data_IF_826563492932
#
_entry.id   IF_826563492932
#
_cell.length_a   1.000
_cell.length_b   1.000
_cell.length_c   1.000
_cell.angle_alpha   90.00
_cell.angle_beta   90.00
_cell.angle_gamma   90.00
#
_symmetry.space_group_name_H-M   'P 1'
#
loop_
_entity.id
_entity.type
_entity.pdbx_description
1 polymer ?
#
# COMPACT_ATOMS: atom_id res chain seq x y z
N UNK A 1 21.43 -22.93 33.77
CA UNK A 1 20.05 -24.25 33.16
C UNK A 1 18.91 -22.77 32.97
N UNK A 2 18.56 -22.79 34.03
CA UNK A 2 17.31 -21.08 34.20
C UNK A 2 17.59 -19.90 33.38
N UNK A 3 18.76 -19.67 33.62
CA UNK A 3 19.55 -17.97 32.67
C UNK A 3 19.73 -18.16 31.14
N UNK A 4 19.81 -19.59 30.62
CA UNK A 4 19.96 -19.81 29.18
C UNK A 4 18.51 -20.14 28.97
N UNK A 5 17.20 -20.85 29.33
CA UNK A 5 16.29 -21.14 28.76
C UNK A 5 15.85 -19.63 29.29
N UNK A 6 15.97 -18.79 29.37
CA UNK A 6 14.77 -17.59 29.79
C UNK A 6 15.59 -16.56 28.17
N UNK A 7 16.82 -16.80 28.24
CA UNK A 7 17.33 -16.08 27.04
C UNK A 7 16.95 -16.64 25.53
N UNK A 8 17.05 -17.96 25.53
CA UNK A 8 16.65 -18.70 24.53
C UNK A 8 14.86 -18.22 24.10
N UNK A 9 14.10 -18.19 24.99
CA UNK A 9 13.06 -17.71 25.70
C UNK A 9 12.41 -16.42 24.73
N UNK A 10 13.47 -15.25 25.34
CA UNK A 10 13.30 -14.34 24.83
C UNK A 10 14.20 -13.72 23.30
N UNK A 11 14.89 -14.09 23.20
CA UNK A 11 15.39 -14.18 21.32
C UNK A 11 14.14 -14.95 21.08
N UNK A 12 13.70 -16.10 21.03
CA UNK A 12 12.23 -16.78 20.56
C UNK A 12 11.80 -15.90 20.46
N UNK A 13 10.59 -15.08 21.74
CA UNK A 13 9.54 -13.97 21.50
C UNK A 13 9.86 -13.15 20.79
N UNK A 14 11.16 -12.43 20.89
CA UNK A 14 11.50 -11.31 19.53
C UNK A 14 11.48 -11.81 18.33
N UNK A 15 11.64 -13.13 17.66
CA UNK A 15 11.50 -14.13 16.59
C UNK A 15 10.22 -13.93 16.27
N UNK A 16 8.96 -14.27 17.03
CA UNK A 16 7.96 -14.50 16.99
C UNK A 16 6.75 -12.62 16.74
N UNK A 17 7.59 -12.21 17.55
CA UNK A 17 7.06 -10.47 17.30
C UNK A 17 7.69 -10.01 16.11
N UNK A 18 8.78 -10.57 15.69
CA UNK A 18 9.75 -9.79 13.98
C UNK A 18 8.52 -10.82 12.99
N UNK A 19 8.05 -11.50 13.00
CA UNK A 19 7.18 -12.67 12.61
C UNK A 19 5.42 -11.81 12.35
N UNK A 20 4.96 -11.41 13.44
CA UNK A 20 4.02 -10.71 13.72
C UNK A 20 3.83 -9.45 12.71
N UNK A 21 4.82 -8.53 13.18
CA UNK A 21 5.15 -7.46 12.18
C UNK A 21 5.00 -7.71 10.95
N UNK A 22 5.68 -8.70 10.49
CA UNK A 22 6.14 -9.06 8.52
C UNK A 22 4.64 -9.58 8.32
N UNK A 23 3.67 -10.29 8.98
CA UNK A 23 2.70 -10.75 8.22
C UNK A 23 1.57 -10.03 8.63
N UNK A 24 1.22 -9.14 9.48
CA UNK A 24 0.62 -7.21 9.40
C UNK A 24 0.71 -6.91 8.49
N UNK A 25 2.42 -6.31 7.93
CA UNK A 25 2.39 -5.55 6.93
C UNK A 25 2.32 -6.26 5.41
N UNK A 26 1.83 -7.16 5.02
CA UNK A 26 1.59 -8.25 3.86
C UNK A 26 0.15 -8.66 4.54
N UNK A 27 -0.57 -7.66 4.80
CA UNK A 27 -2.62 -7.78 5.04
C UNK A 27 -2.64 -8.67 5.72
N UNK A 28 -2.22 -10.17 6.25
CA UNK A 28 -2.39 -11.27 6.87
C UNK A 28 -2.71 -10.83 8.14
N UNK A 29 -3.67 -11.71 9.16
CA UNK A 29 -3.52 -12.33 10.31
C UNK A 29 -2.68 -12.06 11.15
N UNK A 30 -1.47 -10.92 11.17
CA UNK A 30 0.12 -11.36 11.84
C UNK A 30 -0.29 -11.33 13.12
N UNK A 31 -1.17 -11.37 14.32
CA UNK A 31 -1.98 -11.80 15.93
C UNK A 31 -1.85 -13.32 15.53
N UNK A 32 -2.09 -13.98 14.47
CA UNK A 32 -2.49 -15.16 14.56
C UNK A 32 -1.26 -16.25 14.26
N UNK A 33 -0.18 -15.59 13.00
CA UNK A 33 1.11 -16.67 12.93
C UNK A 33 2.00 -15.71 14.13
N UNK A 34 2.04 -14.91 14.85
CA UNK A 34 2.91 -14.41 16.20
C UNK A 34 2.49 -16.04 17.46
N UNK A 35 1.41 -16.19 17.52
CA UNK A 35 0.63 -17.26 18.11
C UNK A 35 1.00 -18.69 17.72
N UNK A 36 1.08 -19.12 16.24
CA UNK A 36 1.55 -19.75 15.81
C UNK A 36 2.76 -20.65 16.36
N UNK A 37 3.69 -19.39 15.87
CA UNK A 37 5.34 -19.02 15.47
C UNK A 37 5.74 -19.14 17.59
N UNK A 38 4.69 -18.62 18.34
CA UNK A 38 5.50 -18.81 19.69
C UNK A 38 4.71 -20.38 20.24
N UNK A 39 3.96 -21.25 19.93
CA UNK A 39 3.56 -22.14 20.35
C UNK A 39 4.43 -23.58 20.02
N UNK A 40 4.38 -23.26 18.34
CA UNK A 40 5.48 -24.56 17.77
C UNK A 40 6.53 -24.15 17.26
N UNK A 41 7.33 -22.59 17.97
CA UNK A 41 9.02 -22.92 18.00
C UNK A 41 9.30 -22.64 16.18
N UNK A 42 10.58 -23.52 16.56
CA UNK A 42 11.17 -23.74 15.18
C UNK A 42 10.61 -23.65 13.64
N UNK A 43 9.66 -24.74 14.14
CA UNK A 43 8.47 -25.67 13.16
C UNK A 43 7.61 -24.41 12.53
N UNK A 44 7.10 -23.98 13.56
CA UNK A 44 6.11 -22.68 12.99
C UNK A 44 7.16 -21.25 12.43
N UNK A 45 8.13 -20.86 12.49
CA UNK A 45 8.72 -20.07 11.63
C UNK A 45 9.00 -20.63 10.49
N UNK A 46 9.52 -22.34 10.34
CA UNK A 46 9.83 -23.04 9.08
C UNK A 46 8.64 -23.11 8.25
N UNK A 47 7.35 -23.43 8.77
CA UNK A 47 6.18 -23.26 8.15
C UNK A 47 5.68 -21.53 7.44
N UNK A 48 6.10 -20.36 8.25
CA UNK A 48 5.84 -19.32 7.75
C UNK A 48 6.62 -18.70 6.68
N UNK A 49 7.95 -19.40 7.23
CA UNK A 49 9.33 -19.01 5.38
C UNK A 49 8.54 -19.55 4.20
N UNK A 50 8.11 -20.81 5.06
CA UNK A 50 7.65 -21.97 3.45
C UNK A 50 6.53 -21.15 2.70
N UNK A 51 5.49 -20.67 3.84
CA UNK A 51 3.95 -20.15 2.89
C UNK A 51 4.60 -18.59 2.46
N UNK A 52 5.66 -18.19 3.09
CA UNK A 52 5.92 -16.75 2.54
C UNK A 52 6.89 -16.87 0.85
N UNK A 53 7.89 -17.82 1.26
CA UNK A 53 8.32 -18.30 -0.42
C UNK A 53 7.54 -18.95 -1.57
N UNK A 54 6.38 -19.72 -0.92
CA UNK A 54 5.44 -20.07 -1.75
C UNK A 54 4.70 -19.15 -2.70
N UNK A 55 4.71 -18.14 -1.67
CA UNK A 55 3.52 -16.88 -2.55
C UNK A 55 3.97 -15.57 -2.43
N UNK A 56 5.20 -15.67 -2.23
CA UNK A 56 6.10 -14.76 -3.22
C UNK A 56 6.66 -15.05 -4.63
N UNK A 57 6.31 -16.19 -4.70
CA UNK A 57 6.69 -16.86 -6.56
C UNK A 57 5.63 -16.04 -7.32
N UNK A 58 4.67 -15.53 -6.60
CA UNK A 58 3.15 -15.47 -7.29
C UNK A 58 3.57 -14.02 -7.56
N UNK A 59 4.57 -13.07 -7.38
CA UNK A 59 4.78 -11.62 -8.06
C UNK A 59 5.22 -11.57 -9.53
N UNK A 60 4.41 -12.02 -10.36
CA UNK A 60 4.52 -10.86 -11.44
C UNK A 60 3.23 -9.88 -10.96
N UNK A 61 3.41 -8.90 -10.46
CA UNK A 61 1.63 -7.38 -10.02
C UNK A 61 0.54 -8.14 -9.45
N UNK A 62 1.33 -8.83 -7.90
CA UNK A 62 0.53 -8.64 -6.75
C UNK A 62 0.42 -8.17 -5.47
N UNK A 63 0.53 -6.52 -5.57
CA UNK A 63 0.77 -5.92 -4.31
C UNK A 63 -1.11 -6.29 -3.43
N UNK A 64 -1.35 -7.03 -2.24
CA UNK A 64 -2.50 -6.61 -1.54
C UNK A 64 -2.81 -5.74 -0.72
N UNK A 65 -3.54 -5.32 -0.74
CA UNK A 65 -3.59 -3.67 -0.29
C UNK A 65 -3.31 -2.60 -0.15
N UNK A 66 -2.96 -1.98 -1.38
CA UNK A 66 -3.35 -0.69 -2.29
C UNK A 66 -4.62 -0.94 -2.72
N UNK A 67 -5.72 -0.85 -3.49
CA UNK A 67 -6.37 -1.01 -4.86
C UNK A 67 -5.11 0.33 -5.65
N UNK A 68 -4.98 0.18 -6.55
CA UNK A 68 -4.26 0.89 -7.88
C UNK A 68 -4.88 1.96 -6.81
N UNK A 69 -4.63 3.49 -6.70
CA UNK A 69 -4.67 4.73 -6.97
C UNK A 69 -6.05 4.78 -8.05
N UNK A 70 -7.03 5.23 -7.71
CA UNK A 70 -8.07 5.23 -8.81
C UNK A 70 -7.28 5.83 -9.70
N UNK A 71 -7.82 5.62 -11.22
CA UNK A 71 -7.34 6.72 -12.02
C UNK A 71 -8.24 7.40 -12.65
N UNK A 72 -8.29 8.92 -12.62
CA UNK A 72 -9.07 9.35 -13.55
C UNK A 72 -8.61 10.20 -14.89
N UNK A 73 -9.58 9.92 -16.14
CA UNK A 73 -9.04 10.47 -16.94
C UNK A 73 -9.11 11.85 -17.38
N UNK A 74 -8.12 12.61 -17.48
CA UNK A 74 -8.37 14.13 -17.66
C UNK A 74 -8.27 14.90 -19.04
N UNK A 75 -9.05 15.23 -19.31
CA UNK A 75 -9.39 15.93 -20.81
C UNK A 75 -7.62 17.08 -20.79
N UNK A 76 -7.02 17.34 -21.62
CA UNK A 76 -5.63 17.95 -21.31
C UNK A 76 -6.51 19.41 -22.10
N UNK A 77 -7.48 19.28 -23.10
CA UNK A 77 -7.83 20.24 -23.68
C UNK A 77 -8.67 21.42 -22.76
N UNK A 78 -9.62 20.80 -22.09
CA UNK A 78 -10.89 21.20 -20.78
C UNK A 78 -10.86 20.96 -19.64
N UNK A 79 -10.01 20.09 -19.09
CA UNK A 79 -9.71 19.80 -17.69
C UNK A 79 -10.82 18.62 -17.21
N UNK A 80 -12.08 18.41 -17.78
CA UNK A 80 -13.11 17.35 -17.48
C UNK A 80 -12.61 16.25 -17.34
N UNK A 81 -12.61 15.82 -16.07
CA UNK A 81 -11.99 14.41 -15.66
C UNK A 81 -13.51 13.55 -16.03
N UNK A 82 -13.03 12.50 -15.92
CA UNK A 82 -13.97 10.69 -16.21
C UNK A 82 -13.32 9.88 -15.43
N UNK A 83 -14.13 9.01 -15.20
CA UNK A 83 -14.24 8.04 -13.97
C UNK A 83 -14.28 6.89 -15.14
N UNK A 84 -14.57 6.82 -16.40
CA UNK A 84 -14.55 6.10 -17.17
C UNK A 84 -13.32 5.57 -18.71
N UNK A 85 -13.30 4.39 -18.68
CA UNK A 85 -11.64 4.22 -19.32
C UNK A 85 -12.31 4.37 -21.23
N UNK A 86 -12.58 5.86 -21.26
CA UNK A 86 -12.79 6.72 -23.02
C UNK A 86 -11.84 7.44 -23.53
N UNK A 87 -11.52 6.65 -24.64
CA UNK A 87 -10.89 7.54 -25.51
C UNK A 87 -11.20 8.87 -26.21
N UNK A 88 -12.06 9.69 -25.66
CA UNK A 88 -12.57 11.00 -26.18
C UNK A 88 -13.37 11.68 -25.35
N UNK A 89 -12.84 12.87 -25.19
CA UNK A 89 -13.61 13.64 -24.23
C UNK A 89 -14.79 14.05 -24.44
N UNK A 90 -16.10 13.89 -24.12
CA UNK A 90 -17.15 14.63 -24.32
C UNK A 90 -17.65 15.84 -24.93
N UNK A 91 -17.36 16.88 -24.28
CA UNK A 91 -17.53 18.09 -24.30
C UNK A 91 -16.64 19.02 -25.45
N UNK A 92 -15.07 18.55 -25.84
CA UNK A 92 -14.49 18.96 -26.66
C UNK A 92 -14.40 17.97 -27.92
N UNK A 93 -14.63 17.05 -28.04
CA UNK A 93 -14.34 15.66 -29.33
C UNK A 93 -12.79 15.60 -28.49
N UNK A 94 -11.97 16.01 -28.26
CA UNK A 94 -10.34 15.38 -27.94
C UNK A 94 -10.29 14.16 -27.70
N UNK A 95 -9.28 13.44 -28.42
CA UNK A 95 -9.09 12.25 -28.10
C UNK A 95 -7.95 12.24 -26.96
N UNK A 96 -8.77 11.44 -25.95
CA UNK A 96 -7.64 10.96 -24.58
C UNK A 96 -6.41 9.71 -25.06
N UNK A 97 -5.47 10.16 -24.49
CA UNK A 97 -4.27 9.34 -24.68
C UNK A 97 -4.03 8.60 -23.32
N UNK A 98 -2.90 7.47 -23.54
CA UNK A 98 -2.60 6.90 -22.21
C UNK A 98 -1.61 7.82 -20.79
N UNK A 99 -1.40 9.04 -21.55
CA UNK A 99 -0.77 10.06 -20.61
C UNK A 99 -1.75 11.00 -20.47
N UNK A 100 -3.12 10.95 -20.13
CA UNK A 100 -4.16 11.36 -19.89
C UNK A 100 -4.65 10.91 -18.83
N UNK A 101 -3.95 9.89 -18.14
CA UNK A 101 -4.52 9.19 -16.81
C UNK A 101 -4.06 9.71 -15.73
N UNK A 102 -4.65 9.96 -14.77
CA UNK A 102 -3.98 10.57 -13.79
C UNK A 102 -4.58 10.08 -12.03
N UNK A 103 -3.68 9.91 -11.33
CA UNK A 103 -4.03 8.96 -10.44
C UNK A 103 -5.35 10.41 -9.29
N UNK A 104 -6.19 9.18 -8.90
CA UNK A 104 -7.14 10.26 -7.92
C UNK A 104 -6.25 10.45 -6.61
N UNK A 105 -5.87 11.34 -6.03
CA UNK A 105 -5.07 11.63 -4.75
C UNK A 105 -6.23 12.17 -3.29
N UNK A 106 -6.13 11.50 -2.10
CA UNK A 106 -7.16 12.60 -1.18
C UNK A 106 -5.81 13.24 -0.25
N UNK A 107 -6.31 14.27 0.02
CA UNK A 107 -5.58 15.02 1.32
C UNK A 107 -5.63 14.68 2.35
N UNK A 108 -4.49 15.13 3.01
CA UNK A 108 -4.79 14.86 4.26
C UNK A 108 -4.01 16.08 5.22
N UNK A 109 -4.85 16.26 6.09
CA UNK A 109 -4.64 17.40 7.40
C UNK A 109 -4.14 17.13 8.35
N UNK A 110 -2.77 17.99 8.10
CA UNK A 110 -2.13 17.91 9.43
C UNK A 110 -1.71 18.99 10.44
N UNK A 111 -2.57 19.30 11.55
CA UNK A 111 -2.67 20.62 12.01
C UNK A 111 -2.91 21.39 11.16
N UNK A 112 -2.65 22.56 10.65
CA UNK A 112 -3.05 23.56 9.71
C UNK A 112 -2.27 23.35 8.38
N UNK A 113 -1.97 22.25 8.15
CA UNK A 113 -1.14 21.82 6.76
C UNK A 113 -1.43 20.39 6.07
N UNK A 114 -1.68 21.11 4.45
CA UNK A 114 -2.04 19.81 3.96
C UNK A 114 -0.91 19.08 2.79
N UNK A 115 -1.36 18.03 3.21
CA UNK A 115 -0.57 16.94 2.15
C UNK A 115 -1.63 16.16 1.13
N UNK A 116 -0.75 16.08 0.16
CA UNK A 116 -1.12 15.04 -1.04
C UNK A 116 -1.15 13.43 -0.44
N UNK A 117 -2.08 12.45 -0.45
CA UNK A 117 -1.79 10.77 0.13
C UNK A 117 -1.07 10.34 -0.55
N UNK A 118 -0.56 10.69 -2.07
CA UNK A 118 0.07 9.67 -3.31
C UNK A 118 1.56 10.22 -2.92
N UNK A 119 2.19 11.30 -2.40
CA UNK A 119 3.36 11.68 -2.81
C UNK A 119 3.57 12.42 -1.20
N UNK A 120 2.76 12.55 -0.30
CA UNK A 120 3.10 12.96 1.02
C UNK A 120 3.83 14.75 0.66
N UNK A 121 3.46 15.25 -0.86
CA UNK A 121 4.13 16.31 -1.05
C UNK A 121 3.15 17.56 -0.31
N UNK A 122 3.76 18.99 0.32
CA UNK A 122 2.39 20.19 0.74
C UNK A 122 1.46 20.05 -0.41
N UNK A 123 0.59 20.15 -0.16
CA UNK A 123 -0.59 21.26 -1.21
C UNK A 123 -0.98 22.15 0.00
N UNK A 124 -2.02 23.02 -0.91
CA UNK A 124 -2.62 23.95 -0.51
C UNK A 124 -4.62 23.55 -0.32
N UNK A 125 -5.41 23.85 0.29
CA UNK A 125 -6.95 23.63 0.33
C UNK A 125 -7.20 23.89 -0.81
N UNK A 126 -6.91 24.63 -1.91
CA UNK A 126 -7.61 24.94 -2.78
C UNK A 126 -7.55 24.75 -4.20
N UNK A 127 -5.85 23.66 -4.17
CA UNK A 127 -5.31 23.28 -5.30
C UNK A 127 -6.10 22.02 -5.97
N UNK A 128 -6.25 21.64 -6.92
CA UNK A 128 -7.25 20.47 -7.41
C UNK A 128 -6.31 19.72 -8.03
N UNK A 129 -5.03 19.94 -8.05
CA UNK A 129 -3.94 19.22 -8.27
C UNK A 129 -2.92 18.96 -7.49
N UNK A 130 -1.96 17.90 -7.32
CA UNK A 130 -0.75 18.07 -6.98
C UNK A 130 0.36 18.03 -7.98
N UNK A 131 0.89 19.25 -7.42
CA UNK A 131 2.66 19.57 -8.35
C UNK A 131 3.37 18.11 -8.21
N UNK A 132 3.46 17.69 -7.45
CA UNK A 132 4.63 17.00 -7.78
C UNK A 132 4.20 15.48 -8.07
N UNK A 133 2.74 15.39 -8.00
CA UNK A 133 2.40 13.62 -8.56
C UNK A 133 1.22 13.69 -9.42
N UNK A 134 0.62 14.99 -10.22
CA UNK A 134 -0.12 15.15 -10.77
C UNK A 134 -1.15 14.69 -10.36
N UNK A 135 -1.82 14.52 -9.39
CA UNK A 135 -2.52 13.70 -8.78
C UNK A 135 -4.10 14.48 -8.49
N UNK A 136 -5.61 14.01 -8.76
CA UNK A 136 -6.03 14.97 -8.83
C UNK A 136 -7.27 15.04 -7.32
N UNK A 137 -7.31 16.07 -6.90
CA UNK A 137 -8.30 15.82 -5.67
C UNK A 137 -9.75 16.12 -5.85
#
# INVERSE_FOLDING_TARGET
MLGTLLLAAFVWGLFAFAVAIDASRRGDHGGFWAVVVLLTGPFGTAAYLLVVMVTDDETEDDTPDADPPETVRVCPTCSTAYDDPRDRCAECDTDLGPDDDHPVGERHETGSRWYCGNCTARVGPEVSECPSCSAVF
#
